data_IF_376542773436
#
_entry.id   IF_376542773436
#
_cell.length_a   1.000
_cell.length_b   1.000
_cell.length_c   1.000
_cell.angle_alpha   90.00
_cell.angle_beta   90.00
_cell.angle_gamma   90.00
#
_symmetry.space_group_name_H-M   'P 1'
#
loop_
_entity.id
_entity.type
_entity.pdbx_description
1 polymer ?
#
# COMPACT_ATOMS: atom_id res chain seq x y z
N UNK A 1 -14.30 -18.77 -0.95
CA UNK A 1 -13.70 -18.21 0.17
C UNK A 1 -13.46 -16.96 0.08
N UNK A 2 -12.35 -16.36 0.75
CA UNK A 2 -11.72 -14.94 -0.32
C UNK A 2 -11.01 -15.50 -1.17
N UNK A 3 -10.54 -14.71 -2.34
CA UNK A 3 -11.07 -13.38 -2.45
C UNK A 3 -12.19 -13.42 -3.02
N UNK A 4 -13.28 -14.12 -3.15
CA UNK A 4 -14.59 -13.88 -3.40
C UNK A 4 -15.53 -12.92 -2.20
N UNK A 5 -16.28 -12.14 -2.59
CA UNK A 5 -16.25 -11.10 -2.10
C UNK A 5 -17.85 -11.30 -1.18
N UNK A 6 -18.05 -12.21 -0.83
CA UNK A 6 -19.58 -13.14 -0.07
C UNK A 6 -19.15 -13.03 0.80
N UNK A 7 -18.28 -13.46 1.50
CA UNK A 7 -17.41 -13.36 3.08
C UNK A 7 -17.58 -12.00 3.48
N UNK A 8 -17.09 -11.06 2.96
CA UNK A 8 -17.44 -9.88 3.47
C UNK A 8 -18.85 -8.75 3.99
N UNK A 9 -19.49 -9.61 2.71
CA UNK A 9 -21.00 -9.13 2.55
C UNK A 9 -22.03 -9.78 3.93
N UNK A 10 -21.31 -10.79 3.87
CA UNK A 10 -22.17 -11.92 5.31
C UNK A 10 -21.90 -10.82 6.06
N UNK A 11 -20.37 -10.98 6.67
CA UNK A 11 -19.85 -10.29 7.85
C UNK A 11 -20.35 -9.02 8.27
N UNK A 12 -20.53 -8.17 6.80
CA UNK A 12 -20.99 -6.81 7.23
C UNK A 12 -22.25 -6.99 7.30
N UNK A 13 -23.64 -7.68 7.04
CA UNK A 13 -24.82 -7.51 7.13
C UNK A 13 -25.06 -7.92 8.65
N UNK A 14 -24.17 -9.12 8.95
CA UNK A 14 -24.50 -9.89 10.39
C UNK A 14 -24.40 -8.91 11.28
N UNK A 15 -23.54 -8.08 11.20
CA UNK A 15 -23.20 -6.87 12.57
C UNK A 15 -23.93 -5.71 12.03
N UNK A 16 -24.95 -5.44 10.97
CA UNK A 16 -24.95 -4.34 10.62
C UNK A 16 -24.02 -3.21 10.43
N UNK A 17 -23.00 -3.25 9.89
CA UNK A 17 -22.14 -2.56 9.35
C UNK A 17 -22.48 -1.51 8.38
N UNK A 18 -21.84 -0.41 8.38
CA UNK A 18 -22.43 0.70 7.31
C UNK A 18 -21.28 1.13 6.37
N UNK A 19 -19.73 1.18 7.08
CA UNK A 19 -18.95 1.41 6.61
C UNK A 19 -17.29 0.48 7.36
N UNK A 20 -17.93 -0.71 6.81
CA UNK A 20 -16.33 -1.61 6.92
C UNK A 20 -15.58 -0.90 6.50
N UNK A 21 -14.68 -1.77 7.22
CA UNK A 21 -12.80 -1.21 6.49
C UNK A 21 -12.66 -3.14 6.59
N UNK A 22 -11.70 -3.57 5.54
CA UNK A 22 -11.02 -4.74 5.25
C UNK A 22 -9.81 -4.95 5.73
N UNK A 23 -9.16 -5.54 7.11
CA UNK A 23 -7.89 -5.58 7.21
C UNK A 23 -7.06 -6.71 7.22
N UNK A 24 -6.20 -6.69 6.64
CA UNK A 24 -5.21 -8.11 5.96
C UNK A 24 -3.89 -8.21 5.91
N UNK A 25 -3.55 -9.16 5.91
CA UNK A 25 -1.78 -8.74 5.15
C UNK A 25 -1.38 -9.82 3.72
N UNK A 26 -2.45 -10.35 3.40
CA UNK A 26 -2.27 -11.64 2.13
C UNK A 26 -3.13 -10.34 0.73
N UNK A 27 -2.37 -10.02 -0.05
CA UNK A 27 -3.08 -9.59 -1.53
C UNK A 27 -4.03 -10.24 -2.09
N UNK A 28 -3.73 -11.51 -2.41
CA UNK A 28 -4.88 -12.27 -3.41
C UNK A 28 -5.76 -12.44 -2.59
N UNK A 29 -6.34 -12.54 -1.37
CA UNK A 29 -7.51 -12.75 -0.41
C UNK A 29 -8.33 -11.45 0.17
N UNK A 30 -7.58 -11.16 0.89
CA UNK A 30 -7.86 -9.95 1.71
C UNK A 30 -8.24 -8.53 1.61
N UNK A 31 -7.21 -8.19 0.49
CA UNK A 31 -7.13 -6.71 -0.20
C UNK A 31 -8.19 -7.05 -1.20
N UNK A 32 -7.69 -8.19 -2.39
CA UNK A 32 -8.52 -8.85 -3.58
C UNK A 32 -9.96 -8.81 -2.84
N UNK A 33 -10.59 -9.68 -1.74
CA UNK A 33 -11.62 -9.88 -1.83
C UNK A 33 -12.23 -8.50 -1.03
N UNK A 34 -11.62 -7.58 -0.10
CA UNK A 34 -12.04 -6.28 0.08
C UNK A 34 -12.75 -5.18 -0.83
N UNK A 35 -11.91 -5.40 -1.85
CA UNK A 35 -11.82 -4.65 -3.17
C UNK A 35 -12.80 -5.37 -3.90
N UNK A 36 -12.90 -6.38 -4.15
CA UNK A 36 -14.26 -6.60 -4.96
C UNK A 36 -15.66 -6.96 -4.26
N UNK A 37 -15.50 -6.49 -3.35
CA UNK A 37 -16.95 -6.13 -2.24
C UNK A 37 -16.73 -5.02 -2.43
N UNK A 38 -16.04 -3.71 -2.81
CA UNK A 38 -16.62 -2.34 -3.07
C UNK A 38 -16.04 -2.23 -1.40
N UNK A 39 -15.31 -2.72 -0.64
CA UNK A 39 -14.82 -2.47 0.77
C UNK A 39 -13.58 -2.00 1.15
N UNK A 40 -13.10 -0.24 1.41
CA UNK A 40 -12.18 0.04 1.78
C UNK A 40 -11.02 -0.95 2.75
N UNK A 41 -9.79 -1.44 2.08
CA UNK A 41 -8.99 -2.56 2.72
C UNK A 41 -7.82 -1.58 3.59
N UNK A 42 -7.12 -1.84 4.38
CA UNK A 42 -5.59 -1.66 5.11
C UNK A 42 -5.35 -2.91 5.13
N UNK A 43 -4.00 -2.64 4.67
CA UNK A 43 -2.72 -3.84 4.27
C UNK A 43 -1.72 -3.56 5.88
N UNK A 44 -1.58 -4.50 6.33
CA UNK A 44 -0.26 -4.44 7.31
C UNK A 44 1.02 -5.87 7.24
N UNK A 45 2.09 -5.04 7.26
CA UNK A 45 2.93 -6.01 7.20
C UNK A 45 3.71 -6.76 8.27
N UNK A 46 2.55 -7.42 8.50
CA UNK A 46 2.98 -8.61 10.04
C UNK A 46 2.78 -10.13 9.69
N UNK A 47 2.58 -10.60 8.58
CA UNK A 47 2.17 -11.53 7.93
C UNK A 47 3.11 -12.10 6.21
N UNK A 48 2.07 -12.16 5.32
CA UNK A 48 2.51 -12.69 4.38
C UNK A 48 3.04 -11.66 2.87
N UNK A 49 1.99 -10.97 2.82
CA UNK A 49 2.41 -9.98 1.68
C UNK A 49 3.88 -8.97 2.40
N UNK A 50 4.56 -8.56 1.40
CA UNK A 50 5.33 -7.38 1.85
C UNK A 50 5.36 -6.37 1.36
N UNK A 51 5.73 -5.19 1.46
CA UNK A 51 6.17 -3.93 1.01
C UNK A 51 6.47 -3.90 -0.63
N UNK A 52 7.19 -5.18 -1.04
CA UNK A 52 7.89 -4.89 -2.38
C UNK A 52 6.27 -5.50 -3.23
N UNK A 53 5.90 -6.82 -2.71
CA UNK A 53 4.68 -7.28 -3.35
C UNK A 53 3.66 -6.26 -3.50
N UNK A 54 3.41 -5.27 -2.64
CA UNK A 54 2.22 -4.39 -2.21
C UNK A 54 2.30 -3.22 -3.21
N UNK A 55 3.81 -2.95 -3.89
CA UNK A 55 4.26 -1.74 -4.66
C UNK A 55 3.83 -2.48 -5.96
N UNK A 56 3.97 -3.57 -6.28
CA UNK A 56 3.84 -4.40 -7.56
C UNK A 56 2.63 -4.89 -7.19
N UNK A 57 1.61 -4.14 -6.94
CA UNK A 57 0.00 -4.94 -6.91
C UNK A 57 -0.90 -4.41 -7.65
N UNK A 58 -1.37 -5.85 -8.41
CA UNK A 58 -2.50 -5.54 -9.75
C UNK A 58 -3.32 -4.84 -9.55
N UNK A 59 -3.92 -3.99 -10.17
CA UNK A 59 -5.30 -2.74 -9.59
C UNK A 59 -6.32 -3.39 -8.56
N UNK A 60 -6.31 -4.66 -8.43
CA UNK A 60 -7.47 -5.49 -8.08
C UNK A 60 -6.93 -6.16 -6.56
N UNK A 61 -5.75 -5.92 -6.64
CA UNK A 61 -5.02 -6.20 -5.11
C UNK A 61 -4.63 -4.69 -4.27
N UNK A 62 -5.08 -3.62 -4.73
CA UNK A 62 -4.05 -2.38 -4.38
C UNK A 62 -4.73 -2.03 -2.95
N UNK A 63 -4.39 -2.20 -2.01
CA UNK A 63 -5.29 -1.46 -0.68
C UNK A 63 -5.61 -0.02 -0.70
N UNK A 64 -6.60 0.41 -0.09
CA UNK A 64 -6.99 1.78 0.32
C UNK A 64 -5.98 2.38 1.05
N UNK A 65 -5.06 1.39 1.89
CA UNK A 65 -4.56 2.29 3.59
C UNK A 65 -3.64 1.00 3.68
N UNK A 66 -2.37 1.91 3.85
CA UNK A 66 -1.37 1.41 4.74
C UNK A 66 -0.40 1.35 5.39
N UNK A 67 -0.35 0.37 6.07
CA UNK A 67 0.16 0.02 7.65
C UNK A 67 1.08 -0.65 7.49
N UNK A 68 1.54 -0.71 9.23
CA UNK A 68 2.94 -1.83 9.72
C UNK A 68 2.07 -2.94 9.93
N UNK A 69 1.25 -2.29 11.11
CA UNK A 69 0.55 -3.53 12.25
C UNK A 69 -0.69 -2.94 12.40
N UNK A 70 -1.37 -3.28 13.54
CA UNK A 70 -2.76 -2.94 13.75
C UNK A 70 -2.54 -1.35 14.59
N UNK A 71 -1.68 -0.89 14.96
CA UNK A 71 -1.80 0.08 15.57
C UNK A 71 -1.55 1.50 15.00
N UNK A 72 -1.71 1.10 13.39
CA UNK A 72 -1.92 2.12 12.56
C UNK A 72 -3.46 2.15 12.15
N UNK A 73 -4.47 1.55 13.17
CA UNK A 73 -5.63 2.10 12.80
C UNK A 73 -5.98 2.97 14.01
N UNK A 74 -5.22 3.42 14.70
CA UNK A 74 -6.16 4.72 15.21
C UNK A 74 -5.12 6.28 14.61
N UNK A 75 -4.51 5.94 13.65
CA UNK A 75 -3.68 6.80 13.15
C UNK A 75 -4.75 7.58 11.92
N UNK A 76 -4.62 8.85 11.24
CA UNK A 76 -5.40 8.89 9.72
C UNK A 76 -3.70 8.84 8.94
N UNK A 77 -4.13 7.77 7.94
CA UNK A 77 -3.06 7.89 6.84
C UNK A 77 -3.34 9.77 6.10
N UNK A 78 -2.09 9.71 5.82
CA UNK A 78 -2.19 10.99 5.12
C UNK A 78 -2.11 10.54 3.88
N UNK A 79 -2.63 11.92 3.20
CA UNK A 79 -2.95 11.18 1.73
C UNK A 79 -1.60 11.54 1.19
N UNK A 80 -1.42 10.58 -0.11
CA UNK A 80 -0.54 10.84 -1.32
C UNK A 80 -1.58 11.96 -2.26
N UNK A 81 -0.01 12.58 -2.65
CA UNK A 81 -0.68 13.70 -3.30
C UNK A 81 0.34 13.96 -4.52
N UNK A 82 0.10 13.98 -5.68
CA UNK A 82 0.51 13.88 -6.90
C UNK A 82 1.18 15.73 -7.13
N UNK A 83 2.88 15.86 -7.24
CA UNK A 83 3.23 17.02 -8.07
C UNK A 83 4.23 17.24 -9.13
N UNK A 84 3.63 16.97 -9.95
CA UNK A 84 4.57 16.83 -11.45
C UNK A 84 4.88 15.50 -11.48
N UNK A 85 6.05 15.00 -11.77
CA UNK A 85 6.33 13.35 -11.48
C UNK A 85 6.50 12.77 -10.17
N UNK A 86 6.33 13.71 -9.27
CA UNK A 86 6.78 13.11 -7.90
C UNK A 86 5.29 12.74 -7.09
N UNK A 87 5.30 11.80 -6.20
CA UNK A 87 4.10 10.87 -5.19
C UNK A 87 4.69 12.06 -4.14
N UNK A 88 3.60 12.52 -3.07
CA UNK A 88 4.18 12.87 -1.69
C UNK A 88 3.23 12.68 -1.10
N UNK A 89 3.52 11.87 0.55
CA UNK A 89 3.18 11.60 2.00
C UNK A 89 4.13 12.34 2.55
N UNK A 90 3.21 13.34 3.34
CA UNK A 90 3.89 14.50 4.05
C UNK A 90 5.12 14.88 3.42
N UNK A 91 6.37 14.88 4.47
CA UNK A 91 7.71 15.24 3.57
C UNK A 91 8.13 14.50 2.86
N UNK A 92 8.00 13.12 2.96
CA UNK A 92 8.07 12.10 1.95
C UNK A 92 7.62 12.20 -0.05
N UNK A 93 8.52 11.93 -0.47
CA UNK A 93 8.72 11.76 -1.78
C UNK A 93 9.46 10.99 -2.58
N UNK A 94 8.49 10.65 -3.87
CA UNK A 94 8.70 9.26 -4.37
C UNK A 94 8.61 9.19 -5.85
N UNK A 95 9.03 9.40 -6.56
CA UNK A 95 8.79 8.73 -8.23
C UNK A 95 9.23 7.65 -8.96
N UNK A 96 9.32 7.18 -9.70
CA UNK A 96 9.69 6.07 -10.88
C UNK A 96 10.50 6.96 -12.23
N UNK A 97 11.59 6.51 -12.04
CA UNK A 97 12.55 7.14 -13.41
C UNK A 97 12.99 5.65 -13.96
N UNK A 98 13.17 5.55 -15.34
CA UNK A 98 13.11 4.16 -16.13
C UNK A 98 12.77 3.15 -15.27
N UNK A 99 12.00 2.78 -14.98
CA UNK A 99 11.11 1.58 -14.13
C UNK A 99 11.67 1.47 -12.87
N UNK A 100 12.30 2.03 -12.53
CA UNK A 100 12.96 2.14 -11.02
C UNK A 100 12.32 2.87 -9.78
N UNK A 101 12.02 2.26 -8.45
CA UNK A 101 11.22 3.46 -7.88
C UNK A 101 13.04 4.67 -7.44
N UNK A 102 12.48 5.58 -7.24
CA UNK A 102 13.31 6.83 -6.66
C UNK A 102 12.59 7.49 -5.62
N UNK A 103 13.40 7.52 -4.55
CA UNK A 103 13.30 8.66 -3.27
C UNK A 103 13.61 9.97 -3.25
N UNK A 104 13.18 10.84 -3.01
CA UNK A 104 14.20 12.22 -2.39
C UNK A 104 14.42 11.77 -0.75
N UNK A 105 15.63 12.16 -0.15
CA UNK A 105 16.17 12.31 0.88
C UNK A 105 16.94 13.27 0.71
N UNK A 106 17.32 14.20 2.50
CA UNK A 106 18.55 15.02 1.98
C UNK A 106 19.00 15.90 1.03
N UNK A 107 18.34 16.10 0.38
CA UNK A 107 18.17 17.16 -0.72
C UNK A 107 18.57 16.74 -1.95
N UNK A 108 18.90 14.85 -1.62
CA UNK A 108 19.06 14.61 -3.01
C UNK A 108 18.09 13.35 -3.67
N UNK A 109 18.48 12.69 -4.80
CA UNK A 109 17.44 11.62 -5.11
C UNK A 109 18.21 10.17 -5.38
N UNK A 110 17.57 9.52 -4.81
CA UNK A 110 18.43 7.98 -4.68
C UNK A 110 17.14 6.82 -5.47
N UNK A 111 17.59 5.92 -6.18
CA UNK A 111 17.28 5.05 -6.73
C UNK A 111 17.46 3.95 -6.09
N UNK A 112 16.36 3.04 -5.86
CA UNK A 112 16.31 1.63 -5.10
C UNK A 112 16.64 0.41 -5.75
N UNK A 113 17.70 0.05 -5.32
CA UNK A 113 18.26 -0.75 -6.57
C UNK A 113 18.51 -1.76 -5.64
N UNK A 114 18.71 -1.73 -4.03
CA UNK A 114 19.65 -2.75 -3.18
C UNK A 114 18.22 -2.91 -2.11
N UNK A 115 17.95 -3.67 -1.24
CA UNK A 115 17.45 -3.66 -0.27
C UNK A 115 17.72 -2.29 0.58
N UNK A 116 16.78 -2.15 0.86
CA UNK A 116 15.95 -0.71 2.05
C UNK A 116 15.27 -0.62 3.03
N UNK A 117 15.69 0.46 4.15
CA UNK A 117 14.40 0.44 4.93
C UNK A 117 13.99 1.62 4.26
N UNK A 118 12.83 1.77 4.34
CA UNK A 118 12.42 3.11 4.39
C UNK A 118 11.20 3.38 5.60
N UNK A 119 10.40 4.67 5.68
CA UNK A 119 9.12 5.35 6.73
C UNK A 119 8.44 5.20 6.23
N UNK A 120 7.31 4.49 6.88
CA UNK A 120 6.31 4.77 6.69
C UNK A 120 5.34 5.71 5.30
N UNK A 121 5.53 6.84 5.23
CA UNK A 121 5.56 7.66 4.45
C UNK A 121 5.96 7.61 3.58
N UNK A 122 7.40 7.05 3.00
CA UNK A 122 8.38 6.94 2.35
C UNK A 122 7.74 5.77 1.23
N UNK A 123 7.18 4.60 2.30
CA UNK A 123 6.18 3.93 1.66
C UNK A 123 5.06 3.42 0.81
N UNK A 124 4.48 4.55 1.49
CA UNK A 124 3.26 5.19 0.99
C UNK A 124 3.38 5.61 -0.67
N UNK A 125 4.41 7.03 -0.16
CA UNK A 125 4.71 7.61 -1.62
C UNK A 125 5.05 6.22 -2.49
N UNK A 126 5.96 5.62 -2.35
CA UNK A 126 6.86 4.61 -3.09
C UNK A 126 5.92 3.88 -3.67
N UNK A 127 4.71 2.83 -3.11
CA UNK A 127 3.76 2.33 -3.52
C UNK A 127 2.68 3.22 -4.44
N UNK A 128 2.49 4.38 -4.44
CA UNK A 128 1.19 5.01 -5.30
C UNK A 128 2.25 5.43 -6.74
N UNK A 129 3.83 5.64 -6.56
CA UNK A 129 4.37 5.51 -7.51
C UNK A 129 4.15 3.96 -8.30
N UNK A 130 4.56 3.08 -7.73
CA UNK A 130 4.92 1.71 -8.49
C UNK A 130 3.29 1.72 -9.12
N UNK A 131 2.08 2.09 -8.85
CA UNK A 131 0.87 1.96 -8.98
C UNK A 131 0.68 2.88 -10.50
N UNK A 132 1.68 3.80 -10.65
CA UNK A 132 1.22 4.56 -12.03
C UNK A 132 1.83 3.92 -12.82
N UNK A 133 2.88 3.04 -13.03
CA UNK A 133 4.12 2.34 -13.58
C UNK A 133 3.24 1.06 -14.16
N UNK A 134 3.60 1.09 -15.76
CA UNK A 134 3.08 -0.21 -16.20
C UNK A 134 4.03 -1.66 -16.01
N UNK A 135 5.54 -0.83 -15.21
CA UNK A 135 6.29 -2.34 -14.96
C UNK A 135 7.01 -0.95 -13.64
N UNK A 136 7.85 -1.89 -12.37
CA UNK A 136 8.49 -1.36 -11.56
C UNK A 136 9.31 -2.58 -11.15
N UNK A 137 10.65 -1.94 -10.98
CA UNK A 137 11.79 -3.01 -10.10
C UNK A 137 11.59 -2.65 -9.02
N UNK A 138 11.70 -3.19 -7.88
CA UNK A 138 11.23 -2.85 -6.91
C UNK A 138 12.26 -3.85 -5.84
N UNK A 139 12.98 -3.44 -4.87
CA UNK A 139 13.80 -4.11 -4.03
C UNK A 139 13.03 -4.69 -2.93
N UNK A 140 14.01 -5.67 -2.21
CA UNK A 140 13.15 -5.76 -0.56
C UNK A 140 13.56 -4.31 0.42
N UNK A 141 12.29 -4.20 1.03
CA UNK A 141 11.74 -3.34 1.63
C UNK A 141 11.60 -3.38 2.93
N UNK A 142 12.17 -2.86 4.14
CA UNK A 142 11.93 -2.76 5.38
C UNK A 142 11.07 -1.79 6.08
N UNK A 143 10.06 -1.34 6.15
CA UNK A 143 9.14 -0.51 6.50
C UNK A 143 9.25 -0.32 8.20
N UNK A 144 9.65 1.38 8.72
CA UNK A 144 9.30 1.57 9.74
C UNK A 144 8.85 2.56 10.16
N UNK A 145 8.82 3.08 11.20
CA UNK A 145 7.79 3.78 11.62
C UNK A 145 8.27 5.43 11.41
#
# INVERSE_FOLDING_TARGET
>A
GKPEPEIFRLATARVGGTRPLGVGDRLNTDIAGANASGIPSLHVLTGISGAREVIMATPEERPSYLGIDLLDLSEPQPPVTQEGDWFCCRSARATIADDGLVLARDGGEFRLTDPATVTLDEYRALAVAGWSATAVAVPELKVTR
#
